data_IF_227863251632
#
_entry.id   IF_227863251632
#
_cell.length_a   1.000
_cell.length_b   1.000
_cell.length_c   1.000
_cell.angle_alpha   90.00
_cell.angle_beta   90.00
_cell.angle_gamma   90.00
#
_symmetry.space_group_name_H-M   'P 1'
#
loop_
_entity.id
_entity.type
_entity.pdbx_description
1 polymer ?
#
# COMPACT_ATOMS: atom_id res chain seq x y z
N UNK A 1 -1.68 4.53 -2.86
CA UNK A 1 -1.19 3.49 -2.76
C UNK A 1 -1.48 2.22 -2.09
N UNK A 2 -1.73 1.30 -2.10
CA UNK A 2 -2.11 -0.16 -1.48
C UNK A 2 -1.13 -1.13 -1.32
N UNK A 3 -0.58 -1.16 -0.57
CA UNK A 3 0.23 -2.34 -0.23
C UNK A 3 -0.25 -4.02 -0.02
N UNK A 4 0.99 -4.75 -0.31
CA UNK A 4 0.98 -5.89 -0.82
C UNK A 4 -0.39 -6.69 0.37
N UNK A 5 -0.20 -6.66 1.79
CA UNK A 5 -1.03 -7.21 3.10
C UNK A 5 -2.65 -6.73 2.63
N UNK A 6 -2.78 -5.79 2.10
CA UNK A 6 -4.38 -5.39 1.84
C UNK A 6 -4.43 -6.32 0.78
N UNK A 7 -3.86 -6.51 -0.19
CA UNK A 7 -4.07 -7.77 -1.51
C UNK A 7 -4.19 -8.81 -0.93
N UNK A 8 -3.66 -8.81 -0.31
CA UNK A 8 -3.32 -10.68 0.51
C UNK A 8 -5.14 -11.07 1.23
N UNK A 9 -4.59 -10.11 1.90
CA UNK A 9 -6.01 -10.18 3.03
C UNK A 9 -7.31 -10.13 1.95
N UNK A 10 -7.40 -9.02 1.33
CA UNK A 10 -8.89 -9.27 0.09
C UNK A 10 -8.62 -10.42 -0.52
N UNK A 11 -7.74 -11.13 -1.14
CA UNK A 11 -7.97 -12.70 -1.52
C UNK A 11 -8.00 -13.64 -0.58
N UNK A 12 -7.74 -12.96 0.35
CA UNK A 12 -8.11 -14.43 1.73
C UNK A 12 -9.88 -14.20 2.14
N UNK A 13 -10.01 -13.30 1.40
CA UNK A 13 -11.61 -13.06 1.85
C UNK A 13 -12.10 -12.01 3.39
N UNK A 14 -10.85 -11.69 3.71
CA UNK A 14 -10.85 -10.54 5.09
C UNK A 14 -12.24 -9.41 4.93
N UNK A 15 -13.21 -9.38 6.07
CA UNK A 15 -14.03 -8.16 5.86
C UNK A 15 -13.46 -7.06 5.42
N UNK A 16 -12.81 -6.46 6.34
CA UNK A 16 -11.73 -4.99 6.31
C UNK A 16 -11.42 -4.69 5.38
N UNK A 17 -10.52 -5.79 4.74
CA UNK A 17 -9.65 -5.48 3.67
C UNK A 17 -10.64 -5.81 2.13
N UNK A 18 -11.37 -6.49 1.98
CA UNK A 18 -12.43 -6.92 0.76
C UNK A 18 -13.29 -5.07 1.18
N UNK A 19 -13.91 -4.88 2.05
CA UNK A 19 -14.43 -3.78 2.03
C UNK A 19 -13.68 -2.44 1.60
N UNK A 20 -12.41 -2.41 2.25
CA UNK A 20 -11.80 -0.98 1.48
C UNK A 20 -11.34 -1.08 0.22
N UNK A 21 -10.91 -2.43 -0.17
CA UNK A 21 -10.86 -2.41 -1.93
C UNK A 21 -11.78 -2.17 -2.65
N UNK A 22 -13.17 -2.73 -2.29
CA UNK A 22 -14.61 -2.17 -2.96
C UNK A 22 -14.84 -0.70 -2.52
N UNK A 23 -14.55 0.08 -1.58
CA UNK A 23 -14.67 1.41 -1.42
C UNK A 23 -13.59 2.53 -2.50
N UNK A 24 -12.16 1.94 -2.82
CA UNK A 24 -11.44 2.25 -3.62
C UNK A 24 -11.84 2.43 -5.07
N UNK A 25 -12.59 1.27 -5.37
CA UNK A 25 -13.19 1.05 -6.49
C UNK A 25 -14.24 1.92 -6.89
N UNK A 26 -15.25 1.73 -5.69
CA UNK A 26 -17.16 2.47 -5.81
C UNK A 26 -17.01 4.03 -6.04
N UNK A 27 -15.55 4.19 -5.17
CA UNK A 27 -15.29 6.01 -5.03
C UNK A 27 -14.96 7.00 -5.81
N UNK A 28 -14.10 6.20 -7.33
CA UNK A 28 -13.65 6.59 -8.23
C UNK A 28 -12.38 6.91 -7.59
N UNK A 29 -11.70 6.53 -6.59
CA UNK A 29 -10.50 6.91 -6.30
C UNK A 29 -9.04 6.58 -7.06
N UNK A 30 -8.47 7.54 -7.70
CA UNK A 30 -7.31 6.90 -8.26
C UNK A 30 -6.66 6.07 -7.15
N UNK A 31 -6.01 4.60 -7.54
CA UNK A 31 -5.33 3.61 -6.88
C UNK A 31 -4.38 3.31 -7.58
N UNK A 32 -3.24 3.10 -6.92
CA UNK A 32 -1.67 2.72 -7.43
C UNK A 32 -1.17 1.42 -6.92
N UNK A 33 -0.78 0.80 -7.43
CA UNK A 33 0.44 -0.22 -6.89
C UNK A 33 1.78 0.17 -7.49
N UNK A 34 2.67 -0.11 -6.79
CA UNK A 34 4.00 -0.13 -7.17
C UNK A 34 4.37 -1.95 -7.76
N UNK A 35 4.99 -1.84 -9.41
CA UNK A 35 5.81 -3.15 -9.69
C UNK A 35 6.25 -4.34 -8.38
N UNK A 36 6.75 -3.23 -7.77
CA UNK A 36 7.09 -3.87 -6.15
C UNK A 36 6.06 -5.53 -5.48
N UNK A 37 5.13 -4.68 -5.40
CA UNK A 37 3.83 -5.18 -4.95
C UNK A 37 3.25 -6.56 -5.95
N UNK A 38 3.31 -6.26 -7.34
CA UNK A 38 3.07 -6.67 -8.23
C UNK A 38 4.05 -8.26 -8.07
N UNK A 39 5.52 -7.99 -8.00
CA UNK A 39 6.95 -9.15 -7.75
C UNK A 39 6.36 -9.73 -6.72
N UNK A 40 5.68 -9.10 -5.39
CA UNK A 40 5.71 -9.95 -4.45
C UNK A 40 4.38 -10.59 -4.50
N UNK A 41 3.37 -10.32 -4.97
CA UNK A 41 2.02 -11.36 -5.25
C UNK A 41 2.45 -12.62 -6.36
N UNK A 42 3.29 -12.20 -7.15
CA UNK A 42 2.93 -13.27 -7.97
C UNK A 42 4.55 -14.04 -7.51
N UNK A 43 5.28 -13.79 -6.76
CA UNK A 43 6.14 -14.37 -6.12
C UNK A 43 5.51 -15.69 -5.46
N UNK A 44 4.16 -15.82 -4.78
CA UNK A 44 3.76 -17.46 -4.30
C UNK A 44 3.71 -18.40 -4.86
N UNK A 45 4.52 -19.59 -3.78
CA UNK A 45 4.91 -20.73 -4.33
C UNK A 45 3.45 -21.35 -5.04
N UNK A 46 3.34 -21.97 -6.40
CA UNK A 46 2.39 -22.79 -6.70
C UNK A 46 0.94 -22.17 -6.88
N UNK A 47 1.40 -20.78 -7.89
CA UNK A 47 -0.02 -20.11 -7.84
C UNK A 47 -0.80 -21.26 -8.64
N UNK A 48 -2.22 -21.15 -9.04
CA UNK A 48 -3.48 -21.81 -9.73
C UNK A 48 -3.45 -20.68 -10.85
N UNK A 49 -4.07 -20.70 -12.13
CA UNK A 49 -4.65 -19.93 -12.79
C UNK A 49 -5.89 -19.40 -12.27
N UNK A 50 -6.77 -19.76 -11.75
CA UNK A 50 -7.42 -18.76 -10.95
C UNK A 50 -7.28 -18.11 -10.13
N UNK A 51 -5.76 -18.13 -9.32
CA UNK A 51 -5.55 -17.06 -7.89
C UNK A 51 -4.52 -16.04 -9.19
N UNK A 52 -4.20 -16.09 -9.80
CA UNK A 52 -3.66 -15.44 -10.70
C UNK A 52 -4.04 -14.50 -11.28
N UNK A 53 -5.47 -14.87 -11.81
CA UNK A 53 -6.63 -13.90 -12.70
C UNK A 53 -7.16 -13.47 -11.39
N UNK A 54 -7.06 -13.50 -10.36
CA UNK A 54 -7.79 -12.93 -9.19
C UNK A 54 -6.83 -12.42 -8.64
N UNK A 55 -5.28 -12.34 -8.61
CA UNK A 55 -4.86 -10.95 -8.53
C UNK A 55 -5.06 -9.98 -9.34
N UNK A 56 -4.81 -10.27 -11.11
CA UNK A 56 -4.37 -9.72 -12.01
C UNK A 56 -6.10 -8.71 -11.60
N UNK A 57 -7.54 -9.45 -11.51
CA UNK A 57 -8.36 -8.59 -11.12
C UNK A 57 -8.42 -7.18 -10.49
N UNK A 58 -7.46 -7.48 -9.24
CA UNK A 58 -7.24 -6.55 -8.33
C UNK A 58 -6.65 -5.67 -8.55
N UNK A 59 -4.99 -5.81 -9.28
CA UNK A 59 -4.54 -5.26 -10.24
C UNK A 59 -4.90 -4.18 -10.64
N UNK A 60 -5.99 -4.30 -11.97
CA UNK A 60 -6.78 -3.75 -13.18
C UNK A 60 -7.71 -3.02 -12.25
N UNK A 61 -8.11 -3.07 -11.09
CA UNK A 61 -8.42 -1.57 -10.08
C UNK A 61 -8.19 -0.69 -10.54
N UNK A 62 -6.29 -0.73 -10.47
CA UNK A 62 -5.49 0.82 -10.57
C UNK A 62 -4.28 0.89 -10.80
N UNK A 63 -3.57 1.71 -11.30
CA UNK A 63 -2.04 1.72 -12.14
C UNK A 63 -1.07 0.91 -11.42
N UNK A 64 -0.50 0.83 -12.35
CA UNK A 64 1.06 -0.31 -11.67
C UNK A 64 1.78 1.13 -12.27
N UNK A 65 2.50 1.36 -10.50
CA UNK A 65 3.66 2.52 -11.02
C UNK A 65 5.28 1.59 -11.04
N UNK A 66 5.54 2.04 -11.95
CA UNK A 66 7.00 1.27 -12.07
C UNK A 66 7.89 1.93 -11.03
N UNK A 67 8.75 1.14 -10.63
CA UNK A 67 10.09 1.37 -9.91
C UNK A 67 11.60 1.78 -10.64
N UNK A 68 11.08 3.45 -10.97
CA UNK A 68 12.19 3.62 -11.92
C UNK A 68 13.63 4.19 -10.50
N UNK A 69 14.27 4.89 -11.39
CA UNK A 69 15.83 5.50 -10.70
C UNK A 69 15.16 6.51 -9.48
N UNK A 70 13.78 7.28 -9.68
CA UNK A 70 13.48 8.26 -9.23
C UNK A 70 12.89 7.59 -7.68
N UNK A 71 12.14 6.67 -8.06
CA UNK A 71 11.88 5.26 -6.51
C UNK A 71 13.07 5.34 -5.99
N UNK A 72 13.61 4.49 -7.06
CA UNK A 72 14.60 3.66 -5.91
C UNK A 72 16.15 4.96 -5.45
N UNK A 73 16.07 6.01 -5.47
CA UNK A 73 16.64 6.85 -4.80
C UNK A 73 16.02 7.17 -3.87
N UNK A 74 14.91 7.50 -4.04
CA UNK A 74 13.98 8.11 -2.66
C UNK A 74 14.51 7.15 -1.55
N UNK A 75 14.03 5.57 -2.17
CA UNK A 75 13.81 4.80 -1.05
C UNK A 75 15.04 4.30 -0.16
N UNK A 76 15.79 4.25 -1.02
CA UNK A 76 17.05 4.94 -0.31
C UNK A 76 17.42 5.46 0.48
N UNK A 77 17.27 6.71 0.49
CA UNK A 77 16.65 8.61 1.25
C UNK A 77 16.34 7.64 2.85
N UNK A 78 15.09 7.24 2.28
CA UNK A 78 14.25 7.03 3.66
C UNK A 78 14.50 5.77 4.34
N UNK A 79 15.42 4.82 3.83
CA UNK A 79 16.19 3.39 4.59
C UNK A 79 17.48 4.11 5.39
N UNK A 80 18.01 5.10 4.78
CA UNK A 80 18.85 5.74 5.35
C UNK A 80 18.53 6.42 6.90
N UNK A 81 17.47 7.29 6.55
CA UNK A 81 16.73 8.18 7.41
C UNK A 81 16.44 6.98 8.72
N UNK A 82 15.64 6.00 8.42
CA UNK A 82 14.73 5.45 9.21
C UNK A 82 16.21 4.82 10.20
N UNK A 83 17.06 4.25 9.40
CA UNK A 83 18.38 4.22 10.70
C UNK A 83 19.07 5.29 11.36
N UNK A 84 18.99 6.19 10.84
CA UNK A 84 19.93 6.92 11.45
C UNK A 84 19.65 7.60 12.37
N UNK A 85 17.99 8.27 12.31
CA UNK A 85 17.32 8.84 13.33
C UNK A 85 16.49 8.16 13.94
N UNK A 86 15.92 7.49 13.21
CA UNK A 86 14.78 6.34 14.28
C UNK A 86 15.22 5.01 14.65
N UNK A 87 16.33 4.75 14.48
CA UNK A 87 17.26 3.28 15.01
C UNK A 87 16.59 2.19 14.08
N UNK A 88 15.92 2.23 13.18
CA UNK A 88 14.75 1.34 12.72
C UNK A 88 14.95 0.74 11.23
N UNK A 89 15.33 -0.52 11.08
CA UNK A 89 15.46 -1.27 9.85
C UNK A 89 14.49 -1.30 8.80
N UNK A 90 13.85 -0.79 7.97
CA UNK A 90 13.11 -0.18 6.80
C UNK A 90 13.93 -1.17 6.11
N UNK A 91 12.44 -2.14 5.85
CA UNK A 91 12.80 -3.17 4.59
C UNK A 91 12.70 -2.30 3.00
N UNK A 92 13.65 -3.42 2.02
CA UNK A 92 13.21 -2.86 0.65
C UNK A 92 12.07 -2.52 -0.01
N UNK A 93 11.40 -3.38 0.06
CA UNK A 93 10.17 -3.74 -0.31
C UNK A 93 9.26 -1.84 0.28
N UNK A 94 9.41 -2.24 1.40
CA UNK A 94 8.58 -1.31 2.62
C UNK A 94 8.92 0.29 2.38
N UNK A 95 10.20 0.72 1.84
CA UNK A 95 10.79 1.56 1.29
C UNK A 95 10.34 2.23 -0.26
N UNK A 96 10.45 0.93 -0.82
CA UNK A 96 9.64 1.39 -2.43
C UNK A 96 8.29 1.94 -2.52
N UNK A 97 7.49 0.99 -1.83
CA UNK A 97 5.87 1.35 -1.60
C UNK A 97 6.23 3.16 -1.31
N UNK A 98 6.75 3.35 0.39
CA UNK A 98 6.85 4.49 0.36
C UNK A 98 6.94 5.66 0.03
N UNK A 99 8.30 5.23 -0.64
CA UNK A 99 8.66 6.28 -1.41
C UNK A 99 7.74 6.64 -3.32
N UNK A 100 7.21 5.79 -3.36
CA UNK A 100 5.97 5.75 -4.23
C UNK A 100 4.98 6.45 -3.80
N UNK A 101 4.64 6.31 -2.96
CA UNK A 101 3.22 6.62 -1.92
C UNK A 101 3.82 8.42 -1.90
N UNK A 102 4.92 8.51 -1.39
CA UNK A 102 5.36 10.04 -0.83
C UNK A 102 6.00 10.92 -2.69
N UNK A 103 5.88 10.40 -3.55
CA UNK A 103 6.25 10.90 -4.69
C UNK A 103 5.35 11.12 -5.80
N UNK A 104 4.21 10.49 -5.35
CA UNK A 104 2.55 10.63 -5.90
C UNK A 104 1.56 11.37 -5.01
N UNK A 105 2.58 11.76 -3.92
CA UNK A 105 1.01 12.49 -2.60
C UNK A 105 0.11 11.83 -2.52
N UNK A 106 0.38 10.22 -2.45
CA UNK A 106 -0.97 9.97 -2.27
C UNK A 106 -0.97 8.87 -0.82
N UNK A 107 -1.70 8.45 -0.13
CA UNK A 107 -2.04 7.70 1.21
C UNK A 107 -1.47 6.54 0.84
N UNK A 108 -1.01 5.96 1.58
CA UNK A 108 -0.56 4.31 2.05
C UNK A 108 -1.67 3.61 2.54
N UNK A 109 -2.30 2.89 1.90
CA UNK A 109 -3.28 1.62 2.56
C UNK A 109 -2.71 0.58 2.98
N UNK A 110 -2.47 -0.19 4.14
CA UNK A 110 -1.64 -0.89 4.67
C UNK A 110 -2.02 -1.39 5.92
N UNK A 111 -2.00 -2.40 6.26
CA UNK A 111 -2.26 -3.18 7.84
C UNK A 111 -0.64 -2.74 9.02
N UNK A 112 0.59 -2.60 8.14
CA UNK A 112 1.71 -2.57 8.90
C UNK A 112 2.03 -1.05 9.22
N UNK A 113 1.15 -0.66 10.15
CA UNK A 113 1.62 0.89 10.66
C UNK A 113 2.67 0.82 11.31
N UNK A 114 3.00 0.13 12.20
CA UNK A 114 4.15 0.18 12.86
C UNK A 114 5.43 0.28 12.08
N UNK A 115 5.64 -0.33 11.08
CA UNK A 115 6.67 -0.20 9.77
C UNK A 115 6.91 0.67 9.62
N UNK A 116 6.09 2.11 9.37
CA UNK A 116 6.01 3.11 8.82
C UNK A 116 5.64 4.50 9.67
N UNK A 117 5.26 4.29 10.39
CA UNK A 117 4.95 5.43 10.98
C UNK A 117 5.39 6.63 11.25
N UNK A 118 6.84 6.18 11.38
CA UNK A 118 8.13 7.38 11.93
C UNK A 118 8.31 7.98 10.42
N UNK A 119 8.02 7.55 9.56
CA UNK A 119 7.84 8.39 8.16
C UNK A 119 6.60 9.39 8.25
N UNK A 120 5.69 9.39 8.95
CA UNK A 120 4.86 10.66 9.02
C UNK A 120 5.03 11.80 9.16
N UNK A 121 6.33 11.36 10.24
CA UNK A 121 6.56 13.10 10.16
C UNK A 121 7.74 13.84 8.41
N UNK A 122 7.87 12.88 7.69
CA UNK A 122 8.43 12.88 6.48
C UNK A 122 7.12 13.13 5.05
N UNK A 123 6.71 13.13 6.00
CA UNK A 123 4.89 13.33 5.40
C UNK A 123 4.37 12.15 4.51
N UNK A 124 4.78 11.45 4.85
CA UNK A 124 3.67 10.19 4.47
C UNK A 124 2.25 10.07 5.40
N UNK A 125 1.52 9.68 4.53
CA UNK A 125 -0.10 9.97 5.31
C UNK A 125 0.22 8.33 5.15
N UNK A 126 -0.61 7.41 6.68
CA UNK A 126 -1.37 6.49 6.86
C UNK A 126 -2.44 6.13 6.71
N UNK A 127 -3.06 5.00 6.08
CA UNK A 127 -4.42 4.74 6.08
C UNK A 127 -4.80 2.56 6.49
N UNK A 128 -4.73 2.45 7.74
CA UNK A 128 -5.02 0.96 8.14
C UNK A 128 -6.82 0.84 7.98
N UNK A 129 -7.50 0.16 7.09
CA UNK A 129 -8.65 -0.11 7.24
C UNK A 129 -8.84 -0.89 8.24
N UNK A 130 -8.06 -1.73 9.04
CA UNK A 130 -8.25 -2.63 10.33
C UNK A 130 -8.78 -2.28 11.25
N UNK A 131 -8.01 -0.83 11.71
CA UNK A 131 -8.13 0.15 13.32
C UNK A 131 -10.06 0.62 13.10
N UNK A 132 -11.12 0.23 12.20
CA UNK A 132 -12.12 0.88 12.55
C UNK A 132 -13.23 0.09 12.13
N UNK A 133 -13.14 -0.82 12.48
CA UNK A 133 -14.39 -2.45 12.21
C UNK A 133 -15.82 -1.98 11.55
N UNK A 134 -15.83 -0.62 12.71
CA UNK A 134 -17.57 -0.30 12.95
C UNK A 134 -17.74 1.05 12.55
N UNK A 135 -17.29 2.13 11.70
CA UNK A 135 -17.38 3.00 11.39
C UNK A 135 -16.39 3.47 9.77
N UNK A 136 -15.86 2.58 8.82
CA UNK A 136 -15.03 2.78 8.31
C UNK A 136 -15.86 3.30 6.88
N UNK A 137 -17.05 3.99 7.10
CA UNK A 137 -17.56 4.68 5.61
C UNK A 137 -17.39 5.81 5.68
N UNK A 138 -17.17 6.87 6.83
CA UNK A 138 -17.36 7.86 6.71
C UNK A 138 -15.98 8.57 6.96
N UNK A 139 -15.50 7.76 7.65
CA UNK A 139 -14.08 8.24 8.12
C UNK A 139 -12.70 7.91 6.69
N UNK A 140 -13.23 6.84 5.97
CA UNK A 140 -12.02 6.31 5.05
C UNK A 140 -12.35 7.47 3.65
N UNK A 141 -13.35 8.01 3.56
CA UNK A 141 -13.40 9.30 2.82
C UNK A 141 -13.38 10.22 2.86
N UNK A 142 -12.99 10.55 4.70
CA UNK A 142 -12.53 12.04 5.18
C UNK A 142 -11.06 11.72 4.86
N UNK A 143 -10.57 11.11 5.25
CA UNK A 143 -8.74 11.04 5.28
C UNK A 143 -8.27 10.91 3.67
N UNK A 144 -9.18 10.41 2.77
CA UNK A 144 -8.28 10.40 1.47
C UNK A 144 -9.10 11.71 1.12
N UNK A 145 -10.05 12.53 1.64
CA UNK A 145 -10.63 13.88 0.57
C UNK A 145 -9.63 15.05 1.02
N UNK A 146 -8.89 14.67 2.40
CA UNK A 146 -7.65 15.51 3.33
C UNK A 146 -6.49 15.81 2.85
N UNK A 147 -6.12 14.95 2.24
CA UNK A 147 -4.78 14.65 1.06
C UNK A 147 -4.75 15.07 0.00
#
# INVERSE_FOLDING_TARGET
MVDTNIIIYTLAGVKAAVWAMKKLEDDDIEVYYSTIVEAELFSFHELTLEQKSKIRGILDIGEIVDVDSKVALKAAELRALSKKDYNRKLKLPDAIVAATALLLSAVLVTRNVEDFKHLRRHGLHLYNPFEHEEDNSQRFVSELEQN
#
